data_IF_575794685813
#
_entry.id   IF_575794685813
#
_cell.length_a   1.000
_cell.length_b   1.000
_cell.length_c   1.000
_cell.angle_alpha   90.00
_cell.angle_beta   90.00
_cell.angle_gamma   90.00
#
_symmetry.space_group_name_H-M   'P 1'
#
loop_
_entity.id
_entity.type
_entity.pdbx_description
1 polymer ?
#
# COMPACT_ATOMS: atom_id res chain seq x y z
N UNK A 1 -7.78 15.58 6.56
CA UNK A 1 -7.72 14.53 5.87
C UNK A 1 -8.90 14.71 4.56
N UNK A 2 -8.40 14.85 3.46
CA UNK A 2 -9.51 14.72 2.44
C UNK A 2 -10.05 13.41 2.01
N UNK A 3 -11.43 13.74 1.60
CA UNK A 3 -11.61 12.33 1.15
C UNK A 3 -11.26 11.21 0.32
N UNK A 4 -10.73 12.15 -0.79
CA UNK A 4 -9.82 11.49 -1.41
C UNK A 4 -8.62 10.68 -0.70
N UNK A 5 -7.85 11.16 0.17
CA UNK A 5 -7.12 10.29 1.33
C UNK A 5 -7.83 9.23 1.21
N UNK A 6 -8.70 9.26 2.01
CA UNK A 6 -9.65 8.03 3.23
C UNK A 6 -10.26 7.30 2.01
N UNK A 7 -10.82 7.47 0.84
CA UNK A 7 -10.63 6.14 0.11
C UNK A 7 -9.20 5.55 -0.74
N UNK A 8 -8.19 6.77 -0.74
CA UNK A 8 -7.03 5.79 -1.12
C UNK A 8 -6.22 4.55 -0.08
N UNK A 9 -6.58 5.27 0.98
CA UNK A 9 -6.38 3.88 2.18
C UNK A 9 -7.47 3.22 2.34
N UNK A 10 -8.83 3.57 2.35
CA UNK A 10 -9.43 1.89 2.52
C UNK A 10 -9.55 0.96 0.85
N UNK A 11 -9.28 1.87 0.19
CA UNK A 11 -8.60 0.81 -1.34
C UNK A 11 -7.27 0.37 -0.90
N UNK A 12 -6.43 0.93 -0.67
CA UNK A 12 -4.73 0.04 -0.38
C UNK A 12 -4.92 -1.12 0.61
N UNK A 13 -5.78 -0.95 1.70
CA UNK A 13 -5.88 -1.80 3.02
C UNK A 13 -6.65 -3.15 2.25
N UNK A 14 -7.83 -2.96 1.66
CA UNK A 14 -8.65 -4.00 0.87
C UNK A 14 -7.52 -4.71 0.16
N UNK A 15 -6.40 -4.13 -0.75
CA UNK A 15 -5.98 -4.98 -1.79
C UNK A 15 -4.96 -5.30 -1.20
N UNK A 16 -3.84 -4.82 -0.07
CA UNK A 16 -3.41 -5.80 1.03
C UNK A 16 -3.72 -7.12 1.56
N UNK A 17 -5.25 -7.03 1.73
CA UNK A 17 -5.69 -8.01 2.66
C UNK A 17 -6.20 -8.85 1.81
N UNK A 18 -5.90 -8.74 0.31
CA UNK A 18 -5.86 -9.87 -0.68
C UNK A 18 -8.06 -9.73 -1.20
N UNK A 19 -8.50 -8.86 -0.64
CA UNK A 19 -10.17 -8.37 -1.06
C UNK A 19 -10.26 -8.34 -2.37
N UNK A 20 -9.20 -7.18 -2.77
CA UNK A 20 -9.22 -6.56 -4.28
C UNK A 20 -7.97 -6.59 -5.01
N UNK A 21 -8.21 -6.84 -6.21
CA UNK A 21 -7.36 -6.96 -7.34
C UNK A 21 -6.24 -5.96 -7.80
N UNK A 22 -4.90 -6.32 -8.09
CA UNK A 22 -4.13 -5.02 -8.36
C UNK A 22 -5.01 -3.98 -9.97
N UNK A 23 -5.80 -4.46 -10.39
CA UNK A 23 -6.76 -4.44 -11.56
C UNK A 23 -7.88 -3.22 -11.12
N UNK A 24 -8.71 -4.01 -9.95
CA UNK A 24 -9.34 -3.15 -9.61
C UNK A 24 -9.16 -1.87 -8.72
N UNK A 25 -7.88 -2.17 -7.86
CA UNK A 25 -7.20 -0.73 -7.69
C UNK A 25 -6.96 0.23 -8.11
N UNK A 26 -6.41 -0.09 -9.75
CA UNK A 26 -5.80 0.48 -10.57
C UNK A 26 -6.93 1.50 -10.78
N UNK A 27 -7.87 0.76 -11.44
CA UNK A 27 -9.46 1.24 -11.70
C UNK A 27 -10.48 2.04 -10.52
N UNK A 28 -10.24 2.12 -9.61
CA UNK A 28 -10.90 2.99 -8.66
C UNK A 28 -9.88 3.65 -7.76
N UNK A 29 -8.99 3.88 -7.89
CA UNK A 29 -7.82 5.04 -8.34
C UNK A 29 -7.28 5.83 -8.90
N UNK A 30 -7.88 5.57 -9.89
CA UNK A 30 -7.29 6.04 -11.49
C UNK A 30 -5.82 6.04 -11.80
N UNK A 31 -4.81 4.91 -11.03
CA UNK A 31 -3.84 4.83 -11.83
C UNK A 31 -3.35 3.40 -11.93
N UNK A 32 -1.81 3.30 -12.70
CA UNK A 32 -1.77 2.24 -13.21
C UNK A 32 -0.97 1.07 -12.50
N UNK A 33 -1.64 -0.35 -13.28
CA UNK A 33 -1.26 -1.45 -12.20
C UNK A 33 0.31 -1.49 -11.84
N UNK A 34 1.12 -0.97 -12.43
CA UNK A 34 2.23 -0.76 -11.54
C UNK A 34 2.64 -0.10 -10.84
N UNK A 35 1.77 1.61 -10.43
CA UNK A 35 1.67 2.61 -9.23
C UNK A 35 1.49 1.47 -8.51
N UNK A 36 0.13 0.89 -8.83
CA UNK A 36 0.04 0.40 -7.95
C UNK A 36 0.77 -0.77 -6.68
N UNK A 37 1.40 -1.62 -7.64
CA UNK A 37 2.27 -2.50 -7.09
C UNK A 37 3.44 -1.83 -6.48
N UNK A 38 4.03 -0.59 -6.98
CA UNK A 38 4.65 -0.15 -6.18
C UNK A 38 4.13 0.54 -4.56
N UNK A 39 2.89 1.49 -4.75
CA UNK A 39 2.02 1.44 -3.86
C UNK A 39 2.02 0.89 -2.40
N UNK A 40 1.91 -0.46 -2.93
CA UNK A 40 1.38 -1.62 -1.98
C UNK A 40 3.03 -1.96 -1.70
N UNK A 41 4.19 -2.35 -2.23
CA UNK A 41 4.97 -2.16 -1.43
C UNK A 41 5.65 -0.89 -0.47
N UNK A 42 5.47 0.04 -1.07
CA UNK A 42 5.28 0.98 0.31
C UNK A 42 4.91 1.40 1.26
N UNK A 43 3.28 0.62 1.05
CA UNK A 43 2.14 1.02 2.16
C UNK A 43 2.62 -0.62 3.08
N UNK A 44 3.12 -1.74 2.61
CA UNK A 44 3.58 -3.29 3.18
C UNK A 44 4.78 -2.23 3.96
N UNK A 45 5.74 -1.39 3.46
CA UNK A 45 6.54 -1.16 3.93
C UNK A 45 6.23 -0.60 5.11
N UNK A 46 5.71 0.52 5.05
CA UNK A 46 5.17 1.49 6.13
C UNK A 46 4.12 0.52 7.29
N UNK A 47 3.50 -0.41 6.96
CA UNK A 47 2.88 -1.06 8.02
C UNK A 47 3.80 -2.65 8.69
N UNK A 48 4.41 -2.74 7.51
CA UNK A 48 5.58 -3.73 8.57
C UNK A 48 6.24 -2.69 9.34
N UNK A 49 6.68 -1.73 9.29
CA UNK A 49 7.43 -0.68 10.08
C UNK A 49 6.39 -0.49 11.21
N UNK A 50 4.80 -0.09 11.26
CA UNK A 50 3.87 -0.22 12.42
C UNK A 50 3.93 -1.26 13.38
N UNK A 51 4.21 -2.58 12.76
CA UNK A 51 4.56 -3.83 13.35
C UNK A 51 6.13 -4.31 13.85
N UNK A 52 7.44 -3.17 13.02
CA UNK A 52 8.46 -3.43 13.35
C UNK A 52 8.82 -2.98 14.56
N UNK A 53 7.74 -1.88 15.13
CA UNK A 53 8.19 -1.37 16.46
C UNK A 53 8.54 -2.17 17.52
N UNK A 54 8.25 -2.95 17.14
CA UNK A 54 8.54 -4.52 18.12
C UNK A 54 9.74 -4.80 18.33
N UNK A 55 10.13 -4.93 17.06
CA UNK A 55 12.01 -6.21 16.73
C UNK A 55 12.42 -5.13 15.74
N UNK A 56 13.80 -4.00 16.00
CA UNK A 56 14.65 -3.76 15.13
C UNK A 56 15.19 -4.60 14.23
N UNK A 57 15.43 -4.30 12.46
CA UNK A 57 15.72 -4.63 11.81
C UNK A 57 15.75 -4.53 10.48
N UNK A 58 16.52 -3.22 9.69
CA UNK A 58 16.87 -3.12 8.73
C UNK A 58 15.94 -3.69 7.40
N UNK A 59 14.99 -2.94 6.52
CA UNK A 59 15.28 -3.60 5.13
C UNK A 59 15.95 -2.62 3.92
N UNK A 60 16.50 -3.70 3.14
CA UNK A 60 18.01 -3.83 1.98
C UNK A 60 17.49 -1.78 1.16
N UNK A 61 18.26 -1.60 0.89
CA UNK A 61 18.15 -0.33 0.46
C UNK A 61 17.66 -0.48 -1.27
N UNK A 62 16.59 0.53 -1.55
CA UNK A 62 16.78 0.72 -3.27
C UNK A 62 18.24 2.07 -3.39
N UNK A 63 19.22 1.45 -3.66
CA UNK A 63 20.12 2.63 -4.15
C UNK A 63 21.47 2.01 -3.73
#
# INVERSE_FOLDING_TARGET
MSQKEIKRIKVMELLVNGKLTNQEAAEALGLCRRQIIRLKKKYLARAKWLSFTAIGTDLPGTG
#
